data_IF_791815549567
#
_entry.id   IF_791815549567
#
_cell.length_a   1.000
_cell.length_b   1.000
_cell.length_c   1.000
_cell.angle_alpha   90.00
_cell.angle_beta   90.00
_cell.angle_gamma   90.00
#
_symmetry.space_group_name_H-M   'P 1'
#
loop_
_entity.id
_entity.type
_entity.pdbx_description
1 polymer ?
#
# COMPACT_ATOMS: atom_id res chain seq x y z
N UNK A 1 -17.19 15.94 -17.32
CA UNK A 1 -16.53 15.22 -15.78
C UNK A 1 -17.34 13.56 -16.01
N UNK A 2 -17.09 12.84 -17.44
CA UNK A 2 -17.28 11.59 -17.05
C UNK A 2 -15.70 10.96 -17.58
N UNK A 3 -15.06 11.71 -18.31
CA UNK A 3 -13.45 11.34 -18.41
C UNK A 3 -13.01 11.34 -17.25
N UNK A 4 -13.06 12.26 -15.93
CA UNK A 4 -12.26 11.84 -14.36
C UNK A 4 -12.77 10.91 -13.64
N UNK A 5 -14.03 10.23 -13.98
CA UNK A 5 -14.61 9.42 -13.10
C UNK A 5 -14.32 7.97 -13.92
N UNK A 6 -13.33 8.10 -15.14
CA UNK A 6 -13.12 6.50 -15.72
C UNK A 6 -11.52 7.13 -15.38
N UNK A 7 -11.04 7.77 -15.05
CA UNK A 7 -9.70 7.83 -14.60
C UNK A 7 -9.79 7.23 -12.75
N UNK A 8 -10.68 7.79 -12.10
CA UNK A 8 -10.61 7.22 -10.70
C UNK A 8 -10.86 5.87 -10.63
N UNK A 9 -11.73 5.67 -11.23
CA UNK A 9 -12.40 3.76 -11.87
C UNK A 9 -10.82 3.36 -11.93
N UNK A 10 -10.21 3.41 -12.54
CA UNK A 10 -8.77 3.30 -13.01
C UNK A 10 -8.07 3.31 -11.72
N UNK A 11 -7.80 3.84 -11.22
CA UNK A 11 -6.96 4.06 -9.94
C UNK A 11 -7.15 3.16 -8.42
N UNK A 12 -8.66 3.12 -8.39
CA UNK A 12 -9.32 2.19 -7.44
C UNK A 12 -8.86 0.90 -7.80
N UNK A 13 -8.68 0.86 -8.98
CA UNK A 13 -8.58 -1.23 -9.48
C UNK A 13 -7.35 -1.59 -9.26
N UNK A 14 -6.14 -0.58 -9.86
CA UNK A 14 -4.71 -0.55 -9.86
C UNK A 14 -4.55 -0.62 -8.30
N UNK A 15 -4.94 0.37 -6.82
CA UNK A 15 -4.86 0.33 -5.79
C UNK A 15 -5.57 -1.30 -5.00
N UNK A 16 -6.63 -1.74 -5.53
CA UNK A 16 -7.01 -3.18 -5.27
C UNK A 16 -6.04 -3.87 -5.48
N UNK A 17 -5.24 -3.89 -6.48
CA UNK A 17 -4.64 -5.05 -6.78
C UNK A 17 -2.99 -5.54 -6.06
N UNK A 18 -2.63 -4.00 -6.06
CA UNK A 18 -1.35 -2.93 -4.91
C UNK A 18 -1.54 -3.70 -3.68
N UNK A 19 -2.81 -3.36 -3.21
CA UNK A 19 -3.00 -3.77 -2.06
C UNK A 19 -3.34 -5.52 -1.45
N UNK A 20 -4.17 -6.13 -2.24
CA UNK A 20 -3.97 -7.69 -2.27
C UNK A 20 -2.62 -8.25 -2.46
N UNK A 21 -1.65 -7.82 -3.44
CA UNK A 21 -0.52 -8.07 -3.93
C UNK A 21 0.68 -7.81 -2.14
N UNK A 22 0.62 -6.83 -1.28
CA UNK A 22 1.02 -6.29 -0.54
C UNK A 22 0.62 -7.08 0.71
N UNK A 23 -0.92 -7.32 0.92
CA UNK A 23 -1.25 -8.36 1.47
C UNK A 23 -0.63 -9.82 1.37
N UNK A 24 -0.65 -10.38 0.39
CA UNK A 24 -0.40 -12.03 -0.11
C UNK A 24 1.20 -12.05 0.48
N UNK A 25 1.91 -11.19 -0.31
CA UNK A 25 3.32 -10.50 0.06
C UNK A 25 3.38 -10.87 2.20
N UNK A 26 2.91 -10.19 2.79
CA UNK A 26 2.82 -9.56 3.95
C UNK A 26 2.85 -11.03 5.05
N UNK A 27 1.41 -12.12 4.54
CA UNK A 27 1.06 -13.36 5.38
C UNK A 27 1.74 -14.22 4.73
N UNK A 28 2.77 -13.93 3.45
CA UNK A 28 3.39 -15.68 3.68
C UNK A 28 4.97 -15.29 4.14
N UNK A 29 5.03 -13.79 4.11
CA UNK A 29 6.43 -13.80 4.67
C UNK A 29 5.80 -13.50 6.40
N UNK A 30 4.96 -13.87 7.17
CA UNK A 30 4.20 -13.86 8.33
C UNK A 30 4.20 -15.47 8.45
N UNK A 31 3.81 -16.23 7.61
CA UNK A 31 3.59 -17.59 7.83
C UNK A 31 5.18 -18.21 7.64
N UNK A 32 6.37 -17.53 7.20
CA UNK A 32 7.24 -18.55 7.47
C UNK A 32 8.44 -18.03 8.09
N UNK A 33 7.73 -17.25 9.30
CA UNK A 33 8.15 -17.19 10.90
C UNK A 33 8.70 -18.50 11.68
N UNK A 34 8.77 -19.28 11.69
CA UNK A 34 9.08 -20.75 12.29
C UNK A 34 8.89 -20.77 13.81
N UNK A 35 9.85 -19.87 14.04
CA UNK A 35 10.25 -19.22 15.50
C UNK A 35 10.54 -17.67 15.94
N UNK A 36 9.77 -17.41 16.83
CA UNK A 36 9.38 -16.04 17.51
C UNK A 36 7.93 -15.23 17.13
N UNK A 37 7.76 -14.09 17.26
CA UNK A 37 6.56 -13.55 16.75
C UNK A 37 6.86 -12.83 15.71
N UNK A 38 6.28 -12.68 14.78
CA UNK A 38 6.20 -11.86 13.64
C UNK A 38 6.70 -10.43 13.90
N UNK A 39 7.77 -10.18 12.84
CA UNK A 39 8.00 -8.33 13.17
C UNK A 39 7.07 -7.70 13.25
N UNK A 40 6.61 -6.57 13.52
CA UNK A 40 5.84 -5.63 13.74
C UNK A 40 5.93 -5.04 12.33
N UNK A 41 6.87 -4.90 11.74
CA UNK A 41 6.89 -4.12 10.16
C UNK A 41 5.79 -5.06 9.44
N UNK A 42 5.88 -6.06 9.42
CA UNK A 42 4.89 -7.44 8.62
C UNK A 42 3.55 -7.28 9.19
N UNK A 43 3.54 -7.45 10.31
CA UNK A 43 2.16 -7.34 10.98
C UNK A 43 1.23 -5.78 10.32
N UNK A 44 2.27 -5.11 10.57
CA UNK A 44 2.07 -3.43 9.96
C UNK A 44 1.46 -3.39 8.51
N UNK A 45 2.23 -3.95 7.58
CA UNK A 45 2.25 -4.33 6.29
C UNK A 45 0.75 -5.11 5.99
N UNK A 46 0.63 -5.94 6.86
CA UNK A 46 -0.90 -6.81 6.07
C UNK A 46 -2.13 -5.67 6.72
N UNK A 47 -2.42 -5.08 7.94
CA UNK A 47 -3.31 -4.14 8.09
C UNK A 47 -3.10 -2.77 7.13
N UNK A 48 -2.08 -2.39 6.79
CA UNK A 48 -1.89 -1.58 5.46
C UNK A 48 -2.53 -2.08 4.26
N UNK A 49 -2.48 -3.38 3.45
CA UNK A 49 -2.88 -4.06 2.79
C UNK A 49 -4.49 -4.26 2.84
N UNK A 50 -4.60 -4.75 4.06
CA UNK A 50 -6.16 -4.62 4.73
C UNK A 50 -6.97 -3.26 4.42
N UNK A 51 -6.59 -2.25 4.88
CA UNK A 51 -6.69 -1.20 4.74
C UNK A 51 -7.17 -0.30 3.80
N UNK A 52 -6.13 -0.42 3.00
CA UNK A 52 -5.68 0.00 1.30
C UNK A 52 -7.06 -0.76 0.71
N UNK A 53 -7.14 -2.34 0.67
CA UNK A 53 -7.68 -3.04 0.19
C UNK A 53 -9.68 -2.26 0.48
N UNK A 54 -9.76 -2.15 1.49
CA UNK A 54 -11.27 -1.40 2.17
C UNK A 54 -11.23 -0.23 1.34
N UNK A 55 -10.22 0.70 1.48
CA UNK A 55 -10.12 2.02 0.85
C UNK A 55 -10.74 2.16 -0.82
N UNK A 56 -9.76 1.29 -1.65
CA UNK A 56 -10.43 1.24 -2.76
C UNK A 56 -11.63 0.25 -2.76
N UNK A 57 -12.26 -0.51 -2.30
CA UNK A 57 -13.57 -1.08 -2.39
C UNK A 57 -14.05 0.02 -2.07
N UNK A 58 -14.63 0.68 -0.74
CA UNK A 58 -15.60 1.89 -0.51
C UNK A 58 -15.54 2.66 -1.79
N UNK A 59 -14.38 3.37 -2.36
CA UNK A 59 -13.88 4.45 -3.33
C UNK A 59 -14.79 3.63 -4.81
N UNK A 60 -14.21 2.55 -5.27
CA UNK A 60 -15.19 1.79 -6.43
C UNK A 60 -16.94 1.86 -6.03
N UNK A 61 -17.30 1.67 -4.76
CA UNK A 61 -18.33 1.42 -4.30
C UNK A 61 -19.12 2.60 -4.88
N UNK A 62 -18.78 3.93 -4.34
CA UNK A 62 -19.33 5.06 -4.38
C UNK A 62 -19.45 5.48 -5.83
N UNK A 63 -18.90 4.71 -6.67
CA UNK A 63 -19.39 5.36 -7.91
C UNK A 63 -20.62 4.74 -8.45
N UNK A 64 -21.46 3.56 -7.77
CA UNK A 64 -22.73 3.10 -8.15
C UNK A 64 -24.19 3.71 -6.72
N UNK A 65 -22.93 4.31 -5.68
CA UNK A 65 -23.85 4.25 -4.13
C UNK A 65 -23.89 5.86 -3.90
N UNK A 66 -24.87 6.34 -4.31
CA UNK A 66 -24.84 7.96 -3.94
C UNK A 66 -25.12 8.35 -2.64
N UNK A 67 -24.98 7.24 -1.72
CA UNK A 67 -25.40 7.34 -0.16
C UNK A 67 -23.85 7.67 0.57
N UNK A 68 -22.54 7.49 -0.20
CA UNK A 68 -21.42 7.29 0.58
C UNK A 68 -20.33 8.79 -0.18
N UNK A 69 -20.96 9.63 0.66
CA UNK A 69 -20.47 11.34 0.08
C UNK A 69 -18.72 11.02 0.02
N UNK A 70 -18.30 12.11 -1.34
CA UNK A 70 -17.13 11.67 -2.26
C UNK A 70 -16.27 12.53 -0.86
N UNK A 71 -16.53 13.12 0.31
CA UNK A 71 -15.46 13.83 0.57
C UNK A 71 -14.94 12.67 2.29
N UNK A 72 -15.60 11.36 2.47
CA UNK A 72 -15.67 10.08 3.09
C UNK A 72 -14.41 9.45 2.30
N UNK A 73 -14.46 9.30 0.78
CA UNK A 73 -14.01 8.60 0.03
C UNK A 73 -12.52 9.12 -0.30
N UNK A 74 -12.35 10.39 -0.30
CA UNK A 74 -11.13 11.15 -0.37
C UNK A 74 -10.35 11.38 0.71
N UNK A 75 -10.82 10.87 2.07
CA UNK A 75 -10.03 11.00 3.36
C UNK A 75 -9.75 9.46 3.94
N UNK A 76 -10.37 8.17 3.05
CA UNK A 76 -10.06 7.31 3.28
C UNK A 76 -8.98 6.93 1.73
N UNK A 77 -8.71 7.30 0.93
CA UNK A 77 -7.68 7.59 -0.07
C UNK A 77 -6.48 8.19 0.90
N UNK A 78 -6.28 9.17 1.42
CA UNK A 78 -5.41 10.05 1.78
C UNK A 78 -4.74 9.29 3.36
N UNK A 79 -5.84 8.49 3.86
CA UNK A 79 -5.25 7.98 5.51
C UNK A 79 -4.72 6.86 4.57
N UNK A 80 -5.32 6.03 3.28
CA UNK A 80 -4.39 4.83 2.50
C UNK A 80 -3.29 5.22 2.66
N UNK A 81 -2.81 6.54 1.91
CA UNK A 81 -1.53 7.25 1.00
C UNK A 81 -0.76 7.07 2.18
N UNK A 82 -1.23 7.50 3.32
CA UNK A 82 0.13 7.87 4.85
C UNK A 82 -0.05 6.69 5.15
N UNK A 83 -0.59 5.47 5.19
CA UNK A 83 -0.48 4.22 5.92
C UNK A 83 0.27 3.05 4.82
N UNK A 84 0.41 3.40 3.48
CA UNK A 84 1.18 3.02 2.73
C UNK A 84 2.67 3.63 2.60
N UNK A 85 2.73 4.70 2.98
CA UNK A 85 3.86 5.59 3.25
C UNK A 85 4.70 5.50 4.24
N UNK A 86 4.23 4.76 5.45
CA UNK A 86 4.43 4.85 6.84
C UNK A 86 5.37 3.41 6.55
N UNK A 87 4.28 2.29 6.04
CA UNK A 87 4.91 1.15 5.88
C UNK A 87 5.75 0.81 4.88
N UNK A 88 5.76 1.60 3.79
CA UNK A 88 7.28 1.48 2.87
C UNK A 88 8.53 1.92 3.72
N UNK A 89 8.23 3.47 4.55
CA UNK A 89 9.75 3.62 5.58
C UNK A 89 10.14 2.64 6.22
N UNK A 90 8.91 2.10 6.92
CA UNK A 90 9.13 0.89 7.72
C UNK A 90 10.04 -0.02 7.35
N UNK A 91 9.50 -0.96 6.64
CA UNK A 91 10.50 -1.60 5.20
C UNK A 91 11.81 -0.94 5.14
N UNK A 92 11.92 0.19 4.73
CA UNK A 92 13.34 0.49 4.48
C UNK A 92 14.33 0.81 5.40
N UNK A 93 13.62 1.17 6.57
CA UNK A 93 14.13 0.99 7.89
C UNK A 93 14.39 -0.13 8.59
N UNK A 94 13.88 -1.11 8.27
CA UNK A 94 13.82 -2.79 8.74
C UNK A 94 15.00 -3.10 7.64
N UNK A 95 14.60 -3.03 6.48
CA UNK A 95 15.66 -3.75 5.35
C UNK A 95 17.46 -3.15 5.77
N UNK A 96 17.28 -1.97 6.18
CA UNK A 96 18.75 -1.51 6.30
C UNK A 96 19.68 -1.55 4.97
N UNK A 97 19.36 -1.62 3.82
CA UNK A 97 19.93 -1.50 2.38
C UNK A 97 20.60 -3.03 2.48
N UNK A 98 20.42 -3.89 3.03
CA UNK A 98 20.48 -5.15 2.61
C UNK A 98 20.09 -5.85 1.06
N UNK A 99 21.19 -6.29 0.25
CA UNK A 99 21.23 -6.62 -1.29
C UNK A 99 20.90 -7.97 -0.97
N UNK A 100 19.85 -8.61 -1.32
CA UNK A 100 19.27 -9.75 -1.46
C UNK A 100 20.16 -10.70 -2.85
N UNK A 101 21.31 -11.05 -2.43
CA UNK A 101 22.60 -11.40 -3.38
C UNK A 101 23.36 -12.59 -2.32
N UNK A 102 23.60 -14.06 -2.73
CA UNK A 102 24.32 -14.40 -2.17
C UNK A 102 26.51 -13.97 -3.04
N UNK A 103 26.42 -13.26 -2.90
CA UNK A 103 27.78 -12.96 -3.56
C UNK A 103 28.94 -12.77 -2.56
N UNK A 104 28.71 -12.56 -0.93
CA UNK A 104 29.64 -12.51 0.04
C UNK A 104 29.32 -13.01 0.99
N UNK A 105 30.00 -13.97 1.59
CA UNK A 105 29.69 -14.54 2.88
C UNK A 105 29.64 -13.78 4.27
N UNK A 106 30.09 -12.70 4.39
CA UNK A 106 29.64 -11.30 5.14
C UNK A 106 28.50 -10.81 5.33
N UNK A 107 27.74 -11.11 3.61
CA UNK A 107 26.73 -10.71 3.32
C UNK A 107 25.78 -11.70 4.15
N UNK A 108 25.60 -12.73 3.71
CA UNK A 108 25.34 -13.64 4.14
C UNK A 108 24.91 -14.30 5.79
N UNK A 109 25.74 -13.97 6.37
CA UNK A 109 25.50 -13.85 7.83
C UNK A 109 24.07 -12.64 8.50
N UNK A 110 24.91 -11.45 7.94
CA UNK A 110 23.95 -10.64 8.22
C UNK A 110 22.47 -10.64 7.60
N UNK A 111 22.38 -11.39 6.70
CA UNK A 111 20.96 -12.04 5.99
C UNK A 111 20.38 -13.11 7.04
N UNK A 112 21.23 -14.20 7.76
CA UNK A 112 21.26 -14.97 8.67
C UNK A 112 20.09 -14.48 10.18
N UNK A 113 21.16 -13.17 10.49
CA UNK A 113 20.29 -12.77 11.71
C UNK A 113 18.97 -11.93 11.55
N UNK A 114 18.76 -11.35 10.69
CA UNK A 114 17.73 -10.38 10.29
C UNK A 114 16.09 -10.79 10.68
N UNK A 115 15.95 -10.51 11.89
CA UNK A 115 14.12 -10.71 12.33
C UNK A 115 13.43 -10.64 10.92
N UNK A 116 13.82 -9.69 10.18
CA UNK A 116 12.53 -9.36 9.06
C UNK A 116 12.53 -10.67 7.93
N UNK A 117 13.03 -11.26 7.69
CA UNK A 117 13.69 -12.03 6.70
C UNK A 117 13.63 -13.77 7.30
N UNK A 118 13.85 -13.94 8.32
CA UNK A 118 13.49 -14.94 8.72
C UNK A 118 14.71 -16.01 9.94
N UNK A 119 14.44 -16.82 10.76
CA UNK A 119 15.62 -17.57 11.39
C UNK A 119 15.44 -19.07 10.92
N UNK A 120 15.36 -19.14 9.85
CA UNK A 120 15.33 -20.78 9.28
C UNK A 120 16.80 -20.58 8.52
N UNK A 121 17.51 -21.55 8.82
CA UNK A 121 18.53 -22.24 8.31
C UNK A 121 18.47 -22.79 6.63
N UNK A 122 17.63 -22.29 5.72
CA UNK A 122 17.19 -23.01 4.50
C UNK A 122 17.17 -22.03 3.24
N UNK A 123 17.43 -22.93 2.15
CA UNK A 123 17.31 -21.72 1.28
C UNK A 123 16.20 -21.00 0.74
N UNK A 124 15.48 -20.66 1.54
CA UNK A 124 14.04 -19.56 1.56
C UNK A 124 14.66 -18.51 2.02
N UNK A 125 15.74 -18.02 2.72
CA UNK A 125 15.71 -16.34 3.43
C UNK A 125 16.45 -15.68 1.95
N UNK A 126 16.74 -15.72 1.09
CA UNK A 126 16.73 -14.85 0.02
C UNK A 126 15.17 -14.82 -0.76
N UNK A 127 14.48 -15.97 -0.60
CA UNK A 127 12.90 -15.90 -1.57
C UNK A 127 12.07 -14.81 -0.58
N UNK A 128 12.39 -15.05 1.27
CA UNK A 128 11.89 -14.26 1.47
C UNK A 128 12.26 -12.45 1.87
N UNK A 129 13.90 -12.31 1.76
CA UNK A 129 14.22 -10.93 1.50
C UNK A 129 14.05 -10.66 -0.06
N UNK A 130 13.55 -11.04 -0.68
CA UNK A 130 13.28 -10.59 -2.15
C UNK A 130 11.52 -10.64 -1.92
N UNK A 131 10.65 -11.30 -1.05
CA UNK A 131 9.55 -11.06 -0.65
C UNK A 131 9.25 -9.56 0.04
N UNK A 132 10.09 -9.49 0.91
CA UNK A 132 10.92 -7.81 1.95
C UNK A 132 10.79 -6.94 1.29
N UNK A 133 11.40 -7.33 0.23
CA UNK A 133 11.59 -5.78 -0.95
C UNK A 133 11.16 -5.48 -1.79
N UNK A 134 10.26 -6.29 -2.63
CA UNK A 134 8.72 -6.09 -3.01
C UNK A 134 7.97 -5.98 -2.58
N UNK A 135 7.81 -5.91 -1.11
CA UNK A 135 6.46 -5.75 -0.66
C UNK A 135 7.23 -3.80 -0.33
N UNK A 136 8.51 -3.67 -0.08
CA UNK A 136 8.76 -2.12 0.62
C UNK A 136 8.66 -1.40 -1.21
N UNK A 137 8.85 -2.06 -1.96
CA UNK A 137 8.40 -1.04 -2.94
C UNK A 137 6.69 -0.79 -3.82
N UNK A 138 6.47 -1.90 -3.04
CA UNK A 138 4.79 -1.96 -3.42
C UNK A 138 4.13 -1.25 -3.23
N UNK A 139 4.70 -0.92 -1.49
CA UNK A 139 4.08 0.05 -0.66
C UNK A 139 4.38 1.42 -0.82
N UNK A 140 5.49 2.06 -1.77
CA UNK A 140 5.96 3.38 -2.17
C UNK A 140 4.89 3.94 -3.28
N UNK A 141 4.68 2.39 -3.87
CA UNK A 141 3.60 2.37 -5.35
C UNK A 141 2.29 2.82 -4.91
N UNK A 142 1.94 1.74 -3.99
CA UNK A 142 0.59 2.08 -3.29
C UNK A 142 0.24 3.30 -2.81
N UNK A 143 1.13 4.24 -1.93
CA UNK A 143 0.90 5.21 -1.24
C UNK A 143 0.75 6.43 -2.81
N UNK A 144 1.97 6.70 -3.63
CA UNK A 144 1.55 7.45 -5.23
C UNK A 144 0.23 7.02 -5.40
N UNK A 145 -0.31 5.34 -6.30
CA UNK A 145 -1.17 5.81 -6.68
C UNK A 145 -2.52 6.51 -5.62
N UNK A 146 -2.82 6.19 -4.34
CA UNK A 146 -3.19 6.63 -3.47
C UNK A 146 -3.56 8.39 -3.50
N UNK A 147 -2.21 8.65 -3.42
CA UNK A 147 -2.25 10.39 -3.82
C UNK A 147 -2.11 11.26 -5.06
N UNK A 148 -2.17 10.13 -5.62
CA UNK A 148 -3.11 10.40 -7.35
C UNK A 148 -4.84 10.37 -7.40
N UNK A 149 -5.25 9.48 -6.41
CA UNK A 149 -6.69 9.60 -6.22
C UNK A 149 -7.43 10.45 -5.51
N UNK A 150 -6.13 10.70 -3.96
CA UNK A 150 -6.54 11.94 -3.64
C UNK A 150 -6.87 13.02 -4.45
N UNK A 151 -5.63 13.92 -4.93
CA UNK A 151 -5.56 14.71 -6.35
C UNK A 151 -6.96 14.85 -7.13
N UNK A 152 -6.77 13.77 -7.27
CA UNK A 152 -8.19 13.81 -8.82
C UNK A 152 -9.31 13.95 -7.97
N UNK A 153 -9.71 13.35 -6.87
CA UNK A 153 -10.41 13.43 -5.47
C UNK A 153 -11.23 15.04 -5.64
N UNK A 154 -9.91 15.95 -5.20
CA UNK A 154 -10.02 17.20 -4.81
C UNK A 154 -10.16 18.13 -6.22
N UNK A 155 -9.46 18.01 -7.14
CA UNK A 155 -10.12 18.41 -8.51
C UNK A 155 -11.55 18.04 -8.84
N UNK A 156 -12.20 16.72 -8.33
CA UNK A 156 -13.48 16.98 -8.43
C UNK A 156 -14.22 17.96 -7.76
N UNK A 157 -13.99 17.77 -6.73
CA UNK A 157 -14.55 18.25 -5.78
C UNK A 157 -14.73 20.26 -5.87
N UNK A 158 -13.59 20.13 -5.99
CA UNK A 158 -13.51 21.69 -6.46
C UNK A 158 -14.01 22.17 -7.46
N UNK A 159 -13.99 21.82 -8.32
CA UNK A 159 -15.12 21.64 -9.80
C UNK A 159 -16.68 21.84 -9.51
N UNK A 160 -17.29 21.14 -8.55
CA UNK A 160 -18.22 20.89 -8.20
C UNK A 160 -18.68 22.30 -7.63
N UNK A 161 -18.01 22.79 -6.56
CA UNK A 161 -17.65 24.19 -5.92
C UNK A 161 -17.87 25.10 -6.84
N UNK A 162 -17.16 25.41 -7.73
CA UNK A 162 -17.00 26.68 -7.96
C UNK A 162 -18.37 26.45 -9.14
N UNK A 163 -18.67 25.35 -9.73
CA UNK A 163 -20.07 25.21 -10.43
C UNK A 163 -21.47 25.78 -9.72
N UNK A 164 -21.56 25.38 -8.34
CA UNK A 164 -22.22 25.32 -7.64
C UNK A 164 -22.54 27.17 -6.89
N UNK A 165 -20.76 28.08 -7.08
CA UNK A 165 -21.19 29.28 -7.01
C UNK A 165 -21.54 30.50 -8.06
N UNK A 166 -21.41 30.10 -9.40
CA UNK A 166 -21.72 31.00 -10.13
C UNK A 166 -23.17 30.74 -10.35
N UNK A 167 -23.73 29.73 -10.00
CA UNK A 167 -24.97 29.69 -10.16
C UNK A 167 -26.03 29.87 -9.21
N UNK A 168 -25.36 30.31 -7.97
CA UNK A 168 -26.00 31.60 -6.99
C UNK A 168 -25.71 32.99 -7.12
N UNK A 169 -25.22 33.02 -8.31
CA UNK A 169 -25.32 34.82 -8.88
C UNK A 169 -26.15 35.16 -9.81
N UNK A 170 -27.05 33.90 -10.46
CA UNK A 170 -27.81 34.03 -11.17
C UNK A 170 -28.81 33.71 -10.84
#
# INVERSE_FOLDING_TARGET
MTGLRRVTLGTWILQIIFAIVVLGLCTDLMNTQRRGEPPITTKYGVFAGVFGLVAAVLGLVALFVDAIPASMVVFLDAASALIFLAGGIAYTVGLKGIRCEFEDNKMAEKLYEHSLVGLDVSTDVLSNCRKATASQAMQFVTSAVALITVSLGFLAQRDRQLGNQRRAHV
#
